data_IF_635988605245
#
_entry.id   IF_635988605245
#
_cell.length_a   1.000
_cell.length_b   1.000
_cell.length_c   1.000
_cell.angle_alpha   90.00
_cell.angle_beta   90.00
_cell.angle_gamma   90.00
#
_symmetry.space_group_name_H-M   'P 1'
#
loop_
_entity.id
_entity.type
_entity.pdbx_description
1 polymer ?
#
# COMPACT_ATOMS: atom_id res chain seq x y z
N UNK A 1 -1.98 22.95 7.84
CA UNK A 1 -0.86 22.67 6.76
C UNK A 1 -0.34 21.47 6.59
N UNK A 2 -1.07 20.58 5.83
CA UNK A 2 -0.14 19.11 5.88
C UNK A 2 1.56 19.44 5.56
N UNK A 3 2.39 18.75 6.00
CA UNK A 3 3.54 18.32 6.00
C UNK A 3 3.69 17.21 4.57
N UNK A 4 3.79 17.73 4.04
CA UNK A 4 3.91 16.86 3.13
C UNK A 4 4.94 16.38 2.47
N UNK A 5 5.05 14.98 2.52
CA UNK A 5 6.23 14.37 2.55
C UNK A 5 7.12 14.79 1.59
N UNK A 6 8.75 14.45 1.78
CA UNK A 6 9.31 14.67 1.01
C UNK A 6 10.63 13.93 0.83
N UNK A 7 11.28 12.92 -0.10
CA UNK A 7 12.28 12.14 -0.19
C UNK A 7 13.43 13.22 0.35
N UNK A 8 14.54 12.54 1.15
CA UNK A 8 15.56 12.32 0.83
C UNK A 8 16.35 11.93 0.56
N UNK A 9 17.82 12.37 -0.68
CA UNK A 9 17.83 12.57 -1.67
C UNK A 9 18.65 11.05 -1.81
N UNK A 10 19.59 10.58 -0.33
CA UNK A 10 20.23 9.72 -0.21
C UNK A 10 19.57 8.59 -0.20
N UNK A 11 18.46 8.35 0.68
CA UNK A 11 17.00 7.44 0.57
C UNK A 11 16.35 7.26 -0.80
N UNK A 12 16.24 8.41 -1.80
CA UNK A 12 15.82 8.37 -3.48
C UNK A 12 17.17 7.32 -3.91
N UNK A 13 18.39 7.33 -4.09
CA UNK A 13 19.12 7.01 -4.52
C UNK A 13 19.00 5.33 -4.07
N UNK A 14 19.26 5.06 -2.93
CA UNK A 14 19.06 3.63 -2.33
C UNK A 14 18.12 2.97 -2.89
N UNK A 15 16.89 3.61 -3.02
CA UNK A 15 15.49 2.58 -3.69
C UNK A 15 15.70 2.86 -4.98
N UNK A 16 16.31 3.30 -5.86
CA UNK A 16 16.55 3.33 -7.01
C UNK A 16 17.30 2.44 -7.17
N UNK A 17 18.66 2.13 -6.64
CA UNK A 17 19.18 1.07 -6.59
C UNK A 17 18.56 -0.28 -6.63
N UNK A 18 18.16 -0.31 -5.22
CA UNK A 18 17.05 -1.21 -4.83
C UNK A 18 16.57 -1.98 -6.22
N UNK A 19 15.74 -1.22 -6.78
CA UNK A 19 14.47 -1.32 -7.77
C UNK A 19 15.40 -1.41 -8.88
N UNK A 20 17.08 -1.28 -9.19
CA UNK A 20 17.57 -1.82 -10.31
C UNK A 20 18.43 -2.77 -10.24
N UNK A 21 18.90 -3.10 -8.70
CA UNK A 21 18.77 -4.50 -8.36
C UNK A 21 17.97 -5.64 -8.59
N UNK A 22 16.35 -5.12 -8.21
CA UNK A 22 15.48 -6.50 -8.52
C UNK A 22 15.24 -6.53 -9.63
N UNK A 23 15.51 -5.99 -10.80
CA UNK A 23 15.42 -6.33 -12.08
C UNK A 23 16.78 -7.68 -12.75
N UNK A 24 17.80 -7.40 -11.88
CA UNK A 24 18.52 -8.64 -12.17
C UNK A 24 17.89 -10.07 -12.47
N UNK A 25 18.18 -10.85 -13.56
CA UNK A 25 18.21 -11.98 -13.32
C UNK A 25 18.83 -13.01 -12.53
N UNK A 26 19.92 -12.90 -11.87
CA UNK A 26 20.76 -13.29 -11.15
C UNK A 26 20.15 -13.85 -9.81
N UNK A 27 20.11 -15.08 -9.07
CA UNK A 27 19.19 -15.70 -8.11
C UNK A 27 20.14 -15.16 -6.66
N UNK A 28 21.46 -15.00 -6.45
CA UNK A 28 22.10 -14.03 -5.89
C UNK A 28 22.06 -13.00 -5.10
N UNK A 29 21.50 -12.21 -6.39
CA UNK A 29 21.37 -10.57 -6.38
C UNK A 29 19.88 -10.64 -5.96
N UNK A 30 19.02 -11.24 -6.39
CA UNK A 30 17.20 -11.46 -5.96
C UNK A 30 17.25 -12.09 -4.28
N UNK A 31 18.17 -12.82 -4.12
CA UNK A 31 17.95 -12.86 -2.65
C UNK A 31 18.56 -11.68 -1.67
N UNK A 32 19.65 -11.35 -2.06
CA UNK A 32 19.99 -9.98 -1.43
C UNK A 32 18.85 -8.88 -1.50
N UNK A 33 18.35 -8.54 -2.70
CA UNK A 33 17.30 -7.75 -2.78
C UNK A 33 16.56 -8.12 -1.65
N UNK A 34 15.91 -9.62 -1.90
CA UNK A 34 14.75 -9.57 -0.91
C UNK A 34 15.33 -9.58 0.95
N UNK A 35 15.96 -9.60 1.53
CA UNK A 35 16.52 -9.50 2.59
C UNK A 35 15.85 -7.91 3.02
N UNK A 36 16.86 -7.00 1.70
CA UNK A 36 16.87 -5.54 1.94
C UNK A 36 15.30 -4.99 1.97
N UNK A 37 14.61 -5.61 1.14
CA UNK A 37 12.86 -5.15 1.30
C UNK A 37 12.41 -5.68 2.47
N UNK A 38 12.72 -6.69 3.20
CA UNK A 38 12.39 -7.21 4.41
C UNK A 38 12.39 -6.00 5.36
N UNK A 39 13.79 -5.95 5.72
CA UNK A 39 14.31 -4.66 6.26
C UNK A 39 13.69 -3.49 6.28
N UNK A 40 13.65 -2.83 5.05
CA UNK A 40 12.90 -1.54 4.82
C UNK A 40 11.75 -1.98 4.79
N UNK A 41 10.51 -2.32 4.70
CA UNK A 41 9.53 -3.10 5.26
C UNK A 41 9.09 -2.29 6.75
N UNK A 42 9.95 -2.40 7.44
CA UNK A 42 9.66 -1.92 9.38
C UNK A 42 9.73 -0.46 9.21
N UNK A 43 10.35 0.57 7.71
CA UNK A 43 10.05 1.76 8.05
C UNK A 43 8.67 2.03 7.66
N UNK A 44 7.80 2.87 7.95
CA UNK A 44 6.43 3.32 6.85
C UNK A 44 7.03 4.20 6.34
N UNK A 45 8.12 5.00 6.05
CA UNK A 45 8.35 5.94 4.78
C UNK A 45 8.88 5.53 3.74
N UNK A 46 9.35 4.22 3.71
CA UNK A 46 9.40 3.27 2.93
C UNK A 46 8.62 3.08 1.15
N UNK A 47 7.30 3.19 1.87
CA UNK A 47 6.11 3.16 1.24
C UNK A 47 5.70 4.41 0.55
N UNK A 48 6.20 5.48 1.14
CA UNK A 48 5.84 6.87 0.64
C UNK A 48 7.75 7.18 -0.61
N UNK A 49 8.16 6.54 -0.26
CA UNK A 49 9.38 6.58 -1.42
C UNK A 49 8.71 5.70 -2.47
N UNK A 50 8.36 4.39 -2.40
CA UNK A 50 7.59 3.73 -3.55
C UNK A 50 6.89 4.53 -4.30
N UNK A 51 5.83 5.14 -3.92
CA UNK A 51 4.76 6.01 -4.21
C UNK A 51 4.90 6.95 -5.20
N UNK A 52 6.34 7.83 -4.58
CA UNK A 52 6.75 8.85 -5.17
C UNK A 52 7.17 8.31 -5.75
N UNK A 53 8.34 7.85 -5.89
CA UNK A 53 9.14 6.59 -7.71
C UNK A 53 8.26 6.47 -8.56
N UNK A 54 6.50 6.07 -8.18
CA UNK A 54 5.79 5.35 -8.99
C UNK A 54 4.40 7.05 -9.66
N UNK A 55 4.84 7.85 -9.29
CA UNK A 55 4.01 8.98 -9.03
C UNK A 55 4.63 10.28 -9.69
N UNK A 56 5.63 10.62 -8.82
CA UNK A 56 6.36 11.96 -9.01
C UNK A 56 7.59 12.16 -9.99
N UNK A 57 8.49 10.78 -10.00
CA UNK A 57 9.68 10.39 -10.65
C UNK A 57 9.94 10.36 -11.80
N UNK A 58 8.98 11.44 -12.79
CA UNK A 58 8.99 10.90 -14.13
C UNK A 58 10.14 11.17 -15.09
N UNK A 59 11.45 11.37 -14.49
CA UNK A 59 12.33 11.06 -15.00
C UNK A 59 13.42 9.71 -15.04
N UNK A 60 12.31 8.64 -14.36
CA UNK A 60 12.70 7.07 -14.00
C UNK A 60 12.01 6.36 -15.34
N UNK A 61 12.56 5.39 -16.02
CA UNK A 61 11.64 4.83 -16.76
C UNK A 61 10.42 3.56 -16.43
N UNK A 62 9.71 3.94 -17.12
CA UNK A 62 8.12 3.22 -16.79
C UNK A 62 8.72 1.81 -15.96
N UNK A 63 9.51 0.72 -16.72
CA UNK A 63 9.56 -0.18 -16.02
C UNK A 63 9.89 0.06 -14.62
N UNK A 64 10.80 0.87 -14.48
CA UNK A 64 11.00 0.80 -12.61
C UNK A 64 10.31 1.39 -11.89
N UNK A 65 9.25 2.77 -12.77
CA UNK A 65 8.50 3.29 -11.61
C UNK A 65 7.19 2.30 -11.51
N UNK A 66 6.83 1.41 -12.59
CA UNK A 66 6.09 0.49 -12.55
C UNK A 66 6.20 -0.81 -11.17
N UNK A 67 7.56 -0.99 -11.69
CA UNK A 67 8.15 -2.06 -10.47
C UNK A 67 7.93 -1.41 -9.15
N UNK A 68 8.25 -0.36 -9.00
CA UNK A 68 8.31 0.58 -7.51
C UNK A 68 6.83 -0.08 -7.20
N UNK A 69 5.31 0.52 -7.76
CA UNK A 69 4.16 0.32 -7.59
C UNK A 69 3.72 -1.16 -7.44
N UNK A 70 4.17 -2.08 -8.30
CA UNK A 70 3.84 -3.10 -7.85
C UNK A 70 4.34 -4.10 -6.25
N UNK A 71 5.91 -2.91 -5.89
CA UNK A 71 6.30 -3.24 -4.24
C UNK A 71 5.19 -3.42 -3.44
N UNK A 72 4.77 -1.93 -4.19
CA UNK A 72 4.18 -1.04 -3.04
C UNK A 72 2.72 -1.83 -2.55
N UNK A 73 2.04 -2.07 -3.49
CA UNK A 73 1.13 -2.99 -3.81
C UNK A 73 1.09 -4.64 -2.97
N UNK A 74 2.01 -4.79 -3.23
CA UNK A 74 2.62 -6.34 -1.96
C UNK A 74 2.59 -6.23 -0.78
N UNK A 75 3.23 -4.62 -0.49
CA UNK A 75 3.62 -3.89 0.61
C UNK A 75 2.10 -4.14 1.77
N UNK A 76 0.95 -3.23 1.19
CA UNK A 76 -0.24 -2.79 1.46
C UNK A 76 -0.58 -4.33 1.52
N UNK A 77 -0.48 -4.79 0.70
CA UNK A 77 -1.45 -6.73 0.83
C UNK A 77 -1.48 -7.21 1.93
N UNK A 78 0.29 -7.02 2.36
CA UNK A 78 1.11 -8.27 3.65
C UNK A 78 0.75 -7.50 4.73
N UNK A 79 0.74 -6.17 4.84
CA UNK A 79 0.80 -5.06 6.19
C UNK A 79 0.17 -3.70 6.50
N UNK A 80 -0.97 -4.02 5.52
CA UNK A 80 -2.00 -2.68 5.83
C UNK A 80 -2.09 -2.44 6.92
N UNK A 81 -2.27 -2.97 7.43
CA UNK A 81 -2.83 -3.24 9.31
C UNK A 81 -1.69 -2.18 10.14
N UNK A 82 -0.72 -2.48 9.54
CA UNK A 82 0.40 -1.76 10.11
C UNK A 82 1.55 -0.56 9.82
N UNK A 83 0.35 0.24 8.49
CA UNK A 83 0.58 1.43 8.00
C UNK A 83 -0.54 2.38 8.52
N UNK A 84 0.80 3.60 9.40
CA UNK A 84 0.60 5.02 10.61
C UNK A 84 -0.41 5.18 9.05
N UNK A 85 -1.71 6.54 9.37
CA UNK A 85 -3.11 6.79 9.11
C UNK A 85 -2.51 7.76 8.04
N UNK A 86 -1.30 8.61 8.30
CA UNK A 86 -0.41 9.67 7.21
C UNK A 86 -0.08 8.93 5.86
N UNK A 87 0.33 7.83 5.96
CA UNK A 87 0.82 7.18 4.94
C UNK A 87 0.16 6.84 4.08
N UNK A 88 -1.00 5.75 4.44
CA UNK A 88 -2.04 5.43 3.82
C UNK A 88 -2.64 6.60 2.40
N UNK A 89 -3.19 7.59 3.72
CA UNK A 89 -3.87 9.03 3.43
C UNK A 89 -2.86 9.72 1.93
N UNK A 90 -1.35 9.62 2.12
CA UNK A 90 -0.61 10.15 1.10
C UNK A 90 -0.38 9.46 -0.38
N UNK A 91 -0.54 8.03 0.28
CA UNK A 91 -0.27 7.11 -1.45
C UNK A 91 -1.84 6.86 -1.88
N UNK A 92 -3.17 7.03 -0.91
CA UNK A 92 -4.29 7.22 -1.77
C UNK A 92 -4.52 8.39 -2.87
N UNK A 93 -4.02 9.71 -2.11
CA UNK A 93 -3.93 11.11 -2.49
C UNK A 93 -3.22 10.93 -3.89
N UNK A 94 -1.57 10.14 -3.82
CA UNK A 94 -1.16 10.16 -4.73
C UNK A 94 -1.53 9.62 -6.08
N UNK A 95 -2.11 8.12 -5.44
CA UNK A 95 -2.95 7.47 -6.85
C UNK A 95 -3.94 8.36 -7.26
N UNK A 96 -4.81 8.40 -6.57
CA UNK A 96 -5.90 9.55 -7.07
C UNK A 96 -5.58 10.73 -8.52
N UNK A 97 -4.60 11.68 -8.43
CA UNK A 97 -3.80 12.19 -8.69
C UNK A 97 -3.34 11.81 -9.96
N UNK A 98 -2.75 10.50 -9.75
CA UNK A 98 -2.21 9.97 -11.15
C UNK A 98 -3.08 8.70 -11.83
N UNK A 99 -3.85 8.88 -11.63
CA UNK A 99 -5.41 7.40 -12.46
C UNK A 99 -5.01 7.79 -13.61
N UNK A 100 -5.15 9.57 -14.09
CA UNK A 100 -4.89 9.51 -15.42
C UNK A 100 -3.30 9.73 -16.26
N UNK A 101 -2.23 9.38 -15.43
CA UNK A 101 -0.92 9.18 -16.29
C UNK A 101 -0.90 9.15 -17.73
N UNK A 102 0.10 9.70 -18.34
CA UNK A 102 0.26 9.78 -19.64
C UNK A 102 0.62 8.42 -20.15
N UNK A 103 1.37 7.15 -19.37
CA UNK A 103 1.90 6.23 -19.71
C UNK A 103 0.78 5.23 -19.17
N UNK A 104 0.40 4.19 -20.26
CA UNK A 104 -0.78 2.45 -19.78
C UNK A 104 -0.57 2.27 -19.20
N UNK A 105 1.05 2.35 -18.66
CA UNK A 105 1.42 0.65 -17.77
C UNK A 105 1.13 2.09 -16.11
N UNK A 106 1.99 2.50 -16.02
CA UNK A 106 1.45 3.23 -15.08
C UNK A 106 -0.19 3.80 -14.54
N UNK A 107 -0.56 4.01 -15.34
CA UNK A 107 -2.29 4.26 -15.11
C UNK A 107 -2.61 2.74 -14.41
N UNK A 108 -2.36 1.88 -15.50
CA UNK A 108 -2.62 0.01 -14.71
C UNK A 108 -2.23 -0.10 -12.96
N UNK A 109 -0.92 0.36 -13.12
CA UNK A 109 -0.26 0.00 -11.55
C UNK A 109 -0.86 1.00 -10.65
N UNK A 110 -1.58 1.83 -11.20
CA UNK A 110 -1.97 3.04 -10.31
C UNK A 110 -3.83 2.34 -9.96
N UNK A 111 -4.16 1.72 -11.13
CA UNK A 111 -5.41 0.87 -11.13
C UNK A 111 -5.63 -0.05 -10.27
N UNK A 112 -4.33 -1.02 -10.52
CA UNK A 112 -4.10 -2.07 -9.46
C UNK A 112 -4.33 -1.73 -8.13
N UNK A 113 -3.14 -0.76 -7.80
CA UNK A 113 -3.38 -0.21 -6.50
C UNK A 113 -4.87 0.31 -5.71
N UNK A 114 -5.55 1.31 -6.31
CA UNK A 114 -6.86 1.46 -6.19
C UNK A 114 -7.54 0.21 -5.76
N UNK A 115 -8.11 -0.44 -6.84
CA UNK A 115 -8.48 -1.52 -6.27
C UNK A 115 -8.35 -2.24 -5.66
N UNK A 116 -7.07 -2.75 -5.31
CA UNK A 116 -6.78 -3.59 -4.33
C UNK A 116 -7.15 -2.76 -2.66
N UNK A 117 -7.00 -1.57 -3.00
CA UNK A 117 -7.11 -0.88 -1.73
C UNK A 117 -8.82 -0.92 -1.42
N UNK A 118 -9.45 -0.69 -2.35
CA UNK A 118 -11.17 -0.23 -2.56
C UNK A 118 -11.37 -1.88 -1.85
N UNK A 119 -10.92 -3.26 -2.32
CA UNK A 119 -11.38 -4.12 -1.73
C UNK A 119 -11.15 -4.37 -0.40
N UNK A 120 -9.87 -4.18 0.31
CA UNK A 120 -9.56 -4.09 1.31
C UNK A 120 -10.62 -3.63 2.46
N UNK A 121 -10.57 -2.07 2.10
CA UNK A 121 -11.72 -1.54 2.96
C UNK A 121 -12.80 -1.93 2.79
N UNK A 122 -13.50 -2.08 1.91
CA UNK A 122 -14.60 -2.62 1.97
C UNK A 122 -14.82 -4.45 2.57
N UNK A 123 -13.97 -5.12 2.26
CA UNK A 123 -14.09 -6.53 3.48
C UNK A 123 -14.14 -6.06 5.25
N UNK A 124 -13.30 -4.85 5.34
CA UNK A 124 -13.27 -4.40 6.70
C UNK A 124 -14.50 -3.91 7.22
N UNK A 125 -15.03 -3.10 5.92
CA UNK A 125 -16.15 -1.94 6.90
C UNK A 125 -17.66 -3.36 6.95
N UNK A 126 -17.08 -4.30 6.00
CA UNK A 126 -18.26 -5.78 5.69
C UNK A 126 -17.95 -6.28 7.42
N UNK A 127 -17.34 -6.97 7.30
CA UNK A 127 -16.31 -7.55 9.05
C UNK A 127 -17.21 -6.68 10.27
N UNK A 128 -17.01 -5.40 10.53
CA UNK A 128 -17.56 -4.34 11.61
C UNK A 128 -18.96 -4.79 11.65
N UNK A 129 -19.80 -4.93 10.29
CA UNK A 129 -21.04 -4.57 10.09
C UNK A 129 -21.88 -5.84 10.45
N UNK A 130 -20.74 -7.23 10.08
CA UNK A 130 -21.17 -8.72 10.21
C UNK A 130 -21.35 -8.65 11.80
N UNK A 131 -20.15 -8.05 12.90
CA UNK A 131 -20.01 -8.17 14.11
C UNK A 131 -21.01 -7.27 14.75
N UNK A 132 -21.06 -6.41 14.56
CA UNK A 132 -22.15 -5.41 14.82
C UNK A 132 -23.60 -6.03 15.01
N UNK A 133 -24.27 -6.92 13.64
CA UNK A 133 -25.73 -7.34 13.62
C UNK A 133 -25.00 -8.78 14.61
N UNK A 134 -24.58 -9.23 15.00
CA UNK A 134 -24.30 -10.62 15.51
C UNK A 134 -24.54 -9.84 17.05
N UNK A 135 -23.44 -9.20 17.23
CA UNK A 135 -23.98 -8.45 18.75
C UNK A 135 -25.44 -7.91 19.16
N UNK A 136 -25.91 -7.09 18.19
CA UNK A 136 -27.07 -7.38 17.90
C UNK A 136 -28.36 -8.35 18.37
N UNK A 137 -28.27 -9.30 17.69
CA UNK A 137 -28.68 -11.05 17.50
C UNK A 137 -28.81 -11.75 18.98
N UNK A 138 -27.02 -11.68 19.72
CA UNK A 138 -27.05 -11.71 20.99
C UNK A 138 -27.90 -10.92 22.30
N UNK A 139 -27.93 -9.57 21.91
CA UNK A 139 -28.08 -8.78 22.86
C UNK A 139 -30.04 -8.96 22.60
N UNK A 140 -30.59 -8.87 21.49
CA UNK A 140 -32.00 -9.39 21.77
C UNK A 140 -32.30 -11.09 22.23
N UNK A 141 -31.37 -11.85 21.88
CA UNK A 141 -31.81 -13.14 22.50
C UNK A 141 -31.20 -13.35 23.82
N UNK A 142 -30.25 -12.64 24.76
CA UNK A 142 -30.71 -12.21 25.87
C UNK A 142 -31.61 -11.68 26.89
N UNK A 143 -32.16 -10.29 26.00
CA UNK A 143 -32.88 -10.05 26.35
C UNK A 143 -34.58 -10.94 26.33
N UNK A 144 -35.17 -11.49 25.41
CA UNK A 144 -35.84 -12.40 25.30
C UNK A 144 -35.90 -13.29 26.26
N UNK A 145 -34.59 -14.00 26.54
CA UNK A 145 -34.68 -15.20 27.65
C UNK A 145 -34.85 -14.65 29.04
N UNK A 146 -34.54 -13.20 29.20
CA UNK A 146 -35.01 -12.76 30.74
C UNK A 146 -36.18 -11.97 30.90
N UNK A 147 -37.19 -12.23 29.90
CA UNK A 147 -38.71 -12.13 29.83
C UNK A 147 -39.56 -13.25 30.00
N UNK A 148 -39.22 -14.28 30.20
CA UNK A 148 -39.65 -15.56 30.25
C UNK A 148 -39.52 -16.44 31.48
N UNK A 149 -39.02 -15.65 32.26
CA UNK A 149 -39.11 -16.19 33.92
C UNK A 149 -39.67 -15.42 34.88
#
# INVERSE_FOLDING_TARGET
MECQWKPDEQGLQQILQLLKESQSPDTSTQRSVQQKLEQLNQYPDFNNYLIFVLTKLKTEDEPTRSLSGLILKNNVKSHYQNFPNGVSDFIKNECLQNIGDSSPLIRATVGEYTNTHFVMAFLSSLMFLLFYLTCQMMDVADSLSKTVV
#
